data_IF_720445931748
#
_entry.id   IF_720445931748
#
_cell.length_a   1.000
_cell.length_b   1.000
_cell.length_c   1.000
_cell.angle_alpha   90.00
_cell.angle_beta   90.00
_cell.angle_gamma   90.00
#
_symmetry.space_group_name_H-M   'P 1'
#
loop_
_entity.id
_entity.type
_entity.pdbx_description
1 polymer ?
#
# COMPACT_ATOMS: atom_id res chain seq x y z
N UNK A 1 13.12 26.95 9.12
CA UNK A 1 12.00 27.42 8.18
C UNK A 1 11.39 28.53 8.50
N UNK A 2 11.70 29.91 8.10
CA UNK A 2 11.31 30.73 8.10
C UNK A 2 9.51 31.26 8.15
N UNK A 3 9.15 31.86 9.24
CA UNK A 3 7.33 31.99 9.23
C UNK A 3 7.66 33.84 8.99
N UNK A 4 7.04 33.27 7.74
CA UNK A 4 6.48 34.92 7.13
C UNK A 4 5.44 35.61 7.84
N UNK A 5 5.03 36.83 7.63
CA UNK A 5 3.90 37.82 8.23
C UNK A 5 4.10 38.90 7.79
N UNK A 6 2.96 39.71 7.30
CA UNK A 6 3.12 41.33 7.00
C UNK A 6 3.28 42.16 7.99
N UNK A 7 4.31 43.11 7.64
CA UNK A 7 4.70 44.12 8.74
C UNK A 7 3.82 45.44 8.06
N UNK A 8 3.64 46.03 9.42
CA UNK A 8 2.69 47.61 9.36
C UNK A 8 2.58 48.13 8.24
N UNK A 9 3.74 48.47 6.96
CA UNK A 9 3.94 48.28 5.86
C UNK A 9 3.26 48.06 4.52
N UNK A 10 2.69 46.42 5.54
CA UNK A 10 2.38 45.72 4.31
C UNK A 10 3.46 44.77 3.45
N UNK A 11 4.62 44.73 3.73
CA UNK A 11 5.49 43.91 3.23
C UNK A 11 6.15 42.52 3.99
N UNK A 12 6.19 41.52 3.09
CA UNK A 12 6.28 40.05 3.75
C UNK A 12 7.57 40.26 4.58
N UNK A 13 7.72 39.74 5.78
CA UNK A 13 9.01 40.12 6.54
C UNK A 13 8.97 38.35 7.22
N UNK A 14 10.28 37.81 7.53
CA UNK A 14 10.27 36.62 8.77
C UNK A 14 10.09 37.33 9.92
N UNK A 15 9.35 36.51 10.75
CA UNK A 15 8.68 36.54 11.99
C UNK A 15 9.11 35.45 12.71
N UNK A 16 9.42 34.79 12.23
CA UNK A 16 9.96 33.43 13.48
C UNK A 16 10.74 32.47 12.41
N UNK A 17 11.54 31.53 13.40
CA UNK A 17 12.01 30.65 12.37
C UNK A 17 11.90 29.19 13.44
N UNK A 18 11.26 28.11 12.70
CA UNK A 18 10.61 26.54 12.88
C UNK A 18 11.89 26.27 12.51
N UNK A 19 12.59 25.17 13.57
CA UNK A 19 12.88 24.48 13.35
C UNK A 19 13.12 23.20 13.25
N UNK A 20 13.04 22.24 12.54
CA UNK A 20 12.34 20.91 11.97
C UNK A 20 13.58 19.98 12.11
N UNK A 21 13.47 18.59 13.40
CA UNK A 21 15.04 17.84 13.49
C UNK A 21 14.94 16.95 11.70
N UNK A 22 14.95 17.29 11.24
CA UNK A 22 15.04 16.65 9.49
C UNK A 22 14.82 17.85 8.37
N UNK A 23 16.37 18.27 8.03
CA UNK A 23 16.50 18.78 6.46
C UNK A 23 16.28 18.26 5.29
N UNK A 24 15.08 17.20 5.00
CA UNK A 24 14.95 16.70 4.30
C UNK A 24 13.64 16.81 3.21
N UNK A 25 13.42 17.54 2.45
CA UNK A 25 12.40 17.84 1.38
C UNK A 25 12.70 16.42 0.19
N UNK A 26 12.32 15.47 1.13
CA UNK A 26 12.17 13.96 0.20
C UNK A 26 11.28 14.14 -0.78
N UNK A 27 11.79 14.66 -2.26
CA UNK A 27 10.86 14.15 -3.26
C UNK A 27 11.26 12.65 -3.27
N UNK A 28 10.03 11.77 -3.65
CA UNK A 28 10.10 10.44 -3.27
C UNK A 28 8.90 10.16 -3.30
N UNK A 29 8.79 8.69 -3.60
CA UNK A 29 7.78 7.45 -4.02
C UNK A 29 6.64 7.74 -2.71
N UNK A 30 5.35 7.64 -2.82
CA UNK A 30 4.61 7.71 -1.38
C UNK A 30 4.48 6.50 -0.56
N UNK A 31 4.67 6.15 0.30
CA UNK A 31 4.79 5.39 1.43
C UNK A 31 3.35 4.37 1.67
N UNK A 32 3.11 3.39 2.14
CA UNK A 32 2.01 2.49 2.45
C UNK A 32 1.25 3.29 3.60
N UNK A 33 0.85 4.61 3.48
CA UNK A 33 0.31 5.51 4.70
C UNK A 33 -1.37 5.29 4.30
N UNK A 34 -1.77 4.55 2.85
CA UNK A 34 -3.09 4.19 2.80
C UNK A 34 -3.59 2.80 3.28
N UNK A 35 -2.40 2.02 3.51
CA UNK A 35 -3.48 0.82 4.18
C UNK A 35 -3.85 0.97 5.48
N UNK A 36 -3.57 2.04 6.43
CA UNK A 36 -4.10 2.48 7.69
C UNK A 36 -5.50 2.75 7.56
N UNK A 37 -5.44 3.69 6.60
CA UNK A 37 -6.91 4.57 6.98
C UNK A 37 -7.66 3.97 6.00
N UNK A 38 -7.36 2.54 4.81
CA UNK A 38 -8.60 2.25 3.58
C UNK A 38 -8.67 1.07 4.29
N UNK A 39 -7.50 0.67 4.88
CA UNK A 39 -8.16 -1.18 5.09
C UNK A 39 -7.96 -1.44 6.63
N UNK A 40 -7.15 -0.93 6.65
CA UNK A 40 -7.01 -1.37 8.39
C UNK A 40 -8.32 -0.99 9.26
N UNK A 41 -8.51 0.49 9.35
CA UNK A 41 -9.17 1.18 10.27
C UNK A 41 -10.81 0.59 9.90
N UNK A 42 -11.28 0.72 8.54
CA UNK A 42 -12.44 0.02 7.97
C UNK A 42 -12.47 -1.35 8.41
N UNK A 43 -11.68 -2.11 8.48
CA UNK A 43 -11.55 -3.51 9.33
C UNK A 43 -12.14 -3.57 10.72
N UNK A 44 -11.36 -2.56 11.40
CA UNK A 44 -11.20 -2.90 13.15
C UNK A 44 -12.95 -1.64 13.15
N UNK A 45 -13.39 -0.96 12.47
CA UNK A 45 -14.52 -0.65 12.78
C UNK A 45 -15.56 -1.22 12.84
N UNK A 46 -15.59 -2.16 11.43
CA UNK A 46 -16.33 -3.03 10.89
C UNK A 46 -16.73 -4.19 12.07
N UNK A 47 -15.46 -5.02 12.11
CA UNK A 47 -15.20 -6.51 13.18
C UNK A 47 -16.23 -6.41 14.07
N UNK A 48 -15.85 -5.04 14.74
CA UNK A 48 -16.63 -5.43 16.34
C UNK A 48 -18.22 -5.08 15.83
N UNK A 49 -18.77 -4.12 15.20
CA UNK A 49 -19.58 -3.89 15.07
C UNK A 49 -20.43 -5.02 13.75
N UNK A 50 -20.26 -6.10 13.47
CA UNK A 50 -21.34 -7.33 13.04
C UNK A 50 -20.79 -8.32 14.31
N UNK A 51 -19.59 -8.36 15.12
CA UNK A 51 -19.82 -9.21 16.11
C UNK A 51 -21.06 -8.75 17.35
N UNK A 52 -21.31 -7.67 17.04
CA UNK A 52 -22.46 -6.84 18.24
C UNK A 52 -21.72 -6.53 19.33
N UNK A 53 -20.58 -5.93 19.40
CA UNK A 53 -19.13 -5.67 20.26
C UNK A 53 -19.15 -3.55 21.04
N UNK A 54 -19.95 -3.22 21.60
CA UNK A 54 -20.05 -2.06 21.78
C UNK A 54 -18.75 -1.73 22.18
N UNK A 55 -18.06 -0.70 21.88
CA UNK A 55 -16.82 0.00 22.22
C UNK A 55 -16.26 0.34 24.07
N UNK A 56 -17.27 0.41 24.78
CA UNK A 56 -17.23 0.40 26.02
C UNK A 56 -17.31 -1.26 27.15
N UNK A 57 -17.41 -2.32 26.55
CA UNK A 57 -17.52 -3.96 27.31
C UNK A 57 -17.00 -4.85 26.34
N UNK A 58 -15.89 -4.76 26.13
CA UNK A 58 -15.13 -6.13 24.79
C UNK A 58 -14.81 -7.14 25.92
N UNK A 59 -15.17 -8.09 25.37
CA UNK A 59 -14.72 -9.41 26.46
C UNK A 59 -13.09 -9.58 26.37
N UNK A 60 -12.72 -10.39 27.62
CA UNK A 60 -11.37 -10.26 27.78
C UNK A 60 -11.07 -11.43 27.28
N UNK A 61 -11.72 -12.36 26.37
CA UNK A 61 -11.56 -13.58 25.71
C UNK A 61 -12.47 -13.69 24.35
N UNK A 62 -11.29 -14.37 23.27
CA UNK A 62 -12.10 -14.02 22.11
C UNK A 62 -13.35 -14.61 21.68
N UNK A 63 -14.23 -13.90 21.02
CA UNK A 63 -15.18 -14.04 20.85
C UNK A 63 -15.62 -14.16 19.15
N UNK A 64 -14.46 -13.50 18.42
CA UNK A 64 -14.20 -13.61 17.34
C UNK A 64 -12.86 -14.30 16.68
N UNK A 65 -12.90 -15.24 15.53
CA UNK A 65 -12.24 -15.94 14.93
C UNK A 65 -12.11 -15.49 12.82
N UNK A 66 -10.49 -14.20 13.21
CA UNK A 66 -10.51 -14.23 11.95
C UNK A 66 -9.55 -14.85 11.24
N UNK A 67 -10.11 -15.31 10.32
CA UNK A 67 -9.04 -16.29 9.27
C UNK A 67 -8.32 -15.22 8.25
N UNK A 68 -6.92 -15.45 8.23
CA UNK A 68 -6.04 -14.82 7.49
C UNK A 68 -5.39 -15.63 6.38
N UNK A 69 -5.19 -15.45 5.47
CA UNK A 69 -4.76 -16.46 4.29
C UNK A 69 -3.19 -15.50 3.75
N UNK A 70 -2.18 -16.11 5.03
CA UNK A 70 -0.71 -16.01 5.30
C UNK A 70 -0.48 -17.14 4.70
N UNK A 71 0.42 -17.55 3.42
CA UNK A 71 1.51 -18.39 3.05
C UNK A 71 2.58 -18.60 3.87
N UNK A 72 3.04 -20.38 3.98
CA UNK A 72 4.19 -20.15 4.65
C UNK A 72 5.84 -19.73 4.30
N UNK A 73 5.49 -18.89 2.87
CA UNK A 73 6.51 -18.25 2.06
C UNK A 73 6.17 -16.66 2.93
N UNK A 74 5.33 -16.30 3.61
CA UNK A 74 4.84 -15.10 4.14
C UNK A 74 4.46 -15.15 6.00
N UNK A 75 4.85 -16.35 6.26
CA UNK A 75 5.09 -16.83 7.91
C UNK A 75 5.69 -15.63 9.29
N UNK A 76 6.62 -14.55 8.24
CA UNK A 76 7.23 -13.56 9.49
C UNK A 76 6.21 -12.46 9.17
N UNK A 77 4.88 -12.50 8.57
CA UNK A 77 3.75 -11.82 8.80
C UNK A 77 3.02 -12.05 9.84
N UNK A 78 2.84 -13.20 10.32
CA UNK A 78 1.71 -13.25 11.46
C UNK A 78 2.24 -12.69 12.40
N UNK A 79 1.36 -12.11 12.92
CA UNK A 79 1.09 -11.35 14.30
C UNK A 79 -0.31 -11.90 14.44
N UNK A 80 0.01 -12.17 16.47
CA UNK A 80 -1.30 -11.84 17.13
C UNK A 80 -2.36 -11.20 17.14
N UNK A 81 -3.08 -11.34 17.16
CA UNK A 81 -4.30 -10.45 17.82
C UNK A 81 -4.06 -9.23 18.80
N UNK A 82 -3.94 -7.98 18.60
CA UNK A 82 -3.81 -6.98 19.32
C UNK A 82 -5.12 -6.61 20.49
N UNK A 83 -5.83 -7.37 20.00
CA UNK A 83 -7.70 -7.25 20.75
C UNK A 83 -7.99 -8.40 21.72
N UNK A 84 -8.23 -8.61 22.70
CA UNK A 84 -8.61 -9.78 23.58
C UNK A 84 -9.65 -10.03 22.76
N UNK A 85 -10.98 -9.85 22.40
CA UNK A 85 -11.86 -10.22 21.94
C UNK A 85 -11.62 -10.83 20.48
N UNK A 86 -10.31 -11.01 19.75
CA UNK A 86 -10.72 -11.45 18.50
C UNK A 86 -9.04 -12.56 18.51
N UNK A 87 -9.30 -13.63 17.75
CA UNK A 87 -8.39 -14.34 17.98
C UNK A 87 -7.83 -14.34 16.05
N UNK A 88 -6.91 -14.39 15.53
CA UNK A 88 -6.28 -14.90 14.36
C UNK A 88 -5.84 -16.06 14.02
N UNK A 89 -6.63 -16.58 13.14
CA UNK A 89 -6.05 -17.73 12.29
C UNK A 89 -5.56 -18.04 11.31
N UNK A 90 -4.80 -18.92 10.70
CA UNK A 90 -4.35 -19.21 9.77
C UNK A 90 -4.03 -20.28 8.82
N UNK A 91 -5.39 -20.64 8.40
CA UNK A 91 -5.61 -22.27 7.45
C UNK A 91 -4.30 -22.55 6.35
N UNK A 92 -3.97 -21.67 6.23
CA UNK A 92 -3.03 -21.78 5.03
C UNK A 92 -1.19 -22.47 5.59
N UNK A 93 -1.35 -21.50 6.73
CA UNK A 93 0.06 -22.45 7.78
C UNK A 93 -0.71 -23.66 8.15
N UNK A 94 -1.41 -23.54 8.98
CA UNK A 94 -1.86 -24.95 9.39
C UNK A 94 -1.87 -26.26 8.30
N UNK A 95 -2.09 -25.80 6.82
CA UNK A 95 -2.03 -26.80 5.57
C UNK A 95 -1.07 -26.77 4.97
N UNK A 96 0.19 -25.93 6.04
CA UNK A 96 1.42 -26.20 4.92
C UNK A 96 1.44 -25.91 3.51
N UNK A 97 0.78 -24.38 3.07
CA UNK A 97 0.75 -24.29 2.05
C UNK A 97 1.80 -23.03 1.42
N UNK A 98 2.40 -23.10 0.70
CA UNK A 98 3.42 -22.38 0.01
C UNK A 98 2.11 -21.57 -0.91
N UNK A 99 2.53 -20.30 -1.81
CA UNK A 99 1.98 -19.78 -2.54
C UNK A 99 1.56 -20.32 -4.01
N UNK A 100 3.08 -21.12 -4.41
CA UNK A 100 2.77 -21.98 -5.55
C UNK A 100 1.48 -23.10 -4.83
N UNK A 101 1.61 -24.35 -3.82
CA UNK A 101 0.68 -24.66 -3.44
C UNK A 101 -0.72 -24.20 -3.54
N UNK A 102 -1.18 -22.91 -2.98
CA UNK A 102 -2.48 -22.30 -3.44
C UNK A 102 -2.44 -22.06 -5.22
N UNK A 103 -1.55 -22.00 -5.95
CA UNK A 103 -1.91 -21.43 -7.52
C UNK A 103 -2.23 -23.28 -8.06
N UNK A 104 -1.54 -23.95 -7.46
CA UNK A 104 -1.68 -25.46 -7.55
C UNK A 104 -3.42 -25.91 -7.12
N UNK A 105 -3.74 -25.68 -5.90
CA UNK A 105 -5.00 -25.83 -5.27
C UNK A 105 -6.33 -25.51 -6.44
N UNK A 106 -6.00 -24.13 -6.47
CA UNK A 106 -6.85 -23.18 -7.46
C UNK A 106 -7.22 -23.83 -8.64
N UNK A 107 -5.97 -24.34 -9.97
CA UNK A 107 -6.08 -24.61 -10.62
C UNK A 107 -6.45 -26.32 -10.68
N UNK A 108 -6.76 -26.74 -9.26
CA UNK A 108 -7.13 -28.54 -9.44
C UNK A 108 -8.50 -28.44 -9.43
N UNK A 109 -9.46 -26.78 -9.01
CA UNK A 109 -10.32 -27.03 -8.77
C UNK A 109 -11.53 -25.94 -9.95
N UNK A 110 -10.42 -25.85 -11.02
CA UNK A 110 -10.69 -24.77 -12.16
C UNK A 110 -11.70 -23.43 -11.91
N UNK A 111 -10.72 -23.11 -10.64
CA UNK A 111 -10.72 -21.66 -10.38
C UNK A 111 -9.50 -20.57 -11.08
N UNK A 112 -10.14 -19.51 -11.30
CA UNK A 112 -8.90 -18.33 -11.83
C UNK A 112 -8.00 -17.92 -11.27
N UNK A 113 -6.64 -18.01 -11.97
CA UNK A 113 -5.79 -17.17 -11.52
C UNK A 113 -6.05 -15.86 -10.81
N UNK A 114 -6.04 -15.66 -9.55
CA UNK A 114 -6.49 -14.39 -9.09
C UNK A 114 -5.28 -13.05 -9.56
N UNK A 115 -6.28 -12.03 -9.68
CA UNK A 115 -5.14 -10.94 -9.79
C UNK A 115 -4.37 -10.70 -8.85
N UNK A 116 -3.20 -9.72 -8.77
CA UNK A 116 -2.76 -9.13 -8.30
C UNK A 116 -3.54 -8.05 -7.69
N UNK A 117 -3.48 -8.00 -5.82
CA UNK A 117 -4.57 -7.39 -5.08
C UNK A 117 -4.37 -5.71 -4.61
N UNK A 118 -3.55 -5.28 -5.07
CA UNK A 118 -2.87 -4.09 -5.53
C UNK A 118 -4.05 -2.68 -6.05
N UNK A 119 -3.98 -2.47 -5.33
CA UNK A 119 -5.36 -1.09 -6.44
C UNK A 119 -4.37 -0.15 -7.17
N UNK A 120 -5.51 0.27 -7.74
CA UNK A 120 -4.67 0.94 -9.13
C UNK A 120 -3.59 2.10 -8.85
N UNK A 121 -3.84 2.93 -7.65
CA UNK A 121 -2.84 4.03 -7.48
C UNK A 121 -1.75 3.21 -6.55
N UNK A 122 -1.24 1.87 -6.22
CA UNK A 122 -0.91 1.49 -5.94
C UNK A 122 0.56 2.23 -5.92
N UNK A 123 1.82 2.71 -5.12
CA UNK A 123 3.16 2.93 -5.68
C UNK A 123 4.00 1.79 -5.81
N UNK A 124 3.68 0.32 -5.78
CA UNK A 124 4.43 -0.95 -5.36
C UNK A 124 4.38 -1.55 -6.37
N UNK A 125 3.47 -1.01 -8.06
CA UNK A 125 3.26 -1.39 -8.74
C UNK A 125 4.53 -1.48 -9.61
N UNK A 126 4.95 -2.86 -10.41
CA UNK A 126 6.42 -2.73 -11.13
C UNK A 126 5.89 -1.65 -12.37
N UNK A 127 6.87 -1.74 -13.44
CA UNK A 127 7.01 -1.17 -14.38
C UNK A 127 6.21 -2.08 -15.70
N UNK A 128 6.38 -3.35 -15.50
CA UNK A 128 5.43 -4.23 -16.83
C UNK A 128 3.89 -4.13 -16.52
N UNK A 129 3.85 -4.00 -14.91
CA UNK A 129 1.88 -3.77 -14.58
C UNK A 129 1.71 -2.37 -14.87
N UNK A 130 2.46 -1.06 -14.86
CA UNK A 130 2.51 0.05 -14.97
C UNK A 130 1.68 0.16 -16.69
N UNK A 131 2.64 -0.74 -17.38
CA UNK A 131 2.42 -0.85 -18.46
C UNK A 131 1.26 -1.22 -19.21
N UNK A 132 1.04 -2.71 -18.54
CA UNK A 132 0.16 -3.84 -18.93
C UNK A 132 -1.55 -2.54 -18.90
N UNK A 133 -1.09 -2.19 -17.87
CA UNK A 133 -2.48 -1.54 -17.16
C UNK A 133 -2.88 -0.28 -18.72
N UNK A 134 -1.53 0.47 -18.79
CA UNK A 134 -1.72 1.75 -19.74
C UNK A 134 -1.76 1.04 -21.14
N UNK A 135 -1.65 -0.12 -21.62
CA UNK A 135 -2.01 -0.73 -23.05
C UNK A 135 -3.47 -1.96 -23.31
N UNK A 136 -3.71 -1.70 -21.90
CA UNK A 136 -5.00 -2.93 -21.97
C UNK A 136 -6.36 -3.07 -20.99
N UNK A 137 -6.02 -1.60 -20.23
CA UNK A 137 -6.98 -1.10 -19.94
C UNK A 137 -6.91 1.09 -19.56
N UNK A 138 -7.35 0.91 -20.42
CA UNK A 138 -7.32 2.54 -20.24
C UNK A 138 -7.89 3.18 -19.17
N UNK A 139 -9.37 3.06 -18.49
CA UNK A 139 -9.94 3.63 -17.71
C UNK A 139 -9.25 3.67 -16.59
N UNK A 140 -8.55 2.43 -16.03
CA UNK A 140 -7.65 2.17 -14.76
C UNK A 140 -7.02 2.66 -15.40
N UNK A 141 -5.98 3.08 -16.51
CA UNK A 141 -4.91 4.04 -16.62
C UNK A 141 -5.25 5.49 -16.20
N UNK A 142 -5.93 6.06 -17.09
CA UNK A 142 -6.61 7.29 -16.35
C UNK A 142 -6.57 7.26 -14.90
N UNK A 143 -7.50 6.63 -14.35
CA UNK A 143 -7.96 6.92 -12.71
C UNK A 143 -6.06 6.58 -12.27
N UNK A 144 -5.78 5.69 -12.52
CA UNK A 144 -3.95 6.35 -12.07
C UNK A 144 -2.84 7.08 -12.15
N UNK A 145 -3.42 7.85 -13.01
CA UNK A 145 -2.72 8.95 -12.94
C UNK A 145 -3.60 10.28 -12.73
N UNK A 146 -4.88 10.35 -12.85
CA UNK A 146 -5.40 11.23 -12.05
C UNK A 146 -5.03 11.15 -10.17
N UNK A 147 -4.87 9.71 -10.00
CA UNK A 147 -4.41 9.44 -8.59
C UNK A 147 -3.21 10.19 -7.96
N UNK A 148 -1.99 10.07 -9.51
CA UNK A 148 -1.25 10.71 -9.69
C UNK A 148 -0.80 11.88 -8.82
N UNK A 149 -1.88 12.44 -9.59
CA UNK A 149 -1.73 14.10 -9.67
C UNK A 149 -2.42 14.34 -8.56
N UNK A 150 -3.24 13.98 -7.81
CA UNK A 150 -4.56 14.35 -6.73
C UNK A 150 -3.37 14.48 -5.31
N UNK A 151 -2.73 13.51 -5.00
CA UNK A 151 -1.32 13.01 -4.33
C UNK A 151 -0.66 13.91 -4.49
N UNK A 152 0.26 14.18 -5.66
CA UNK A 152 1.14 14.86 -5.60
C UNK A 152 1.76 16.31 -4.66
N UNK A 153 0.49 16.88 -4.18
CA UNK A 153 0.59 18.19 -3.23
C UNK A 153 -0.03 17.94 -1.82
N UNK A 154 -1.22 16.82 -1.66
CA UNK A 154 -2.12 16.35 -1.49
C UNK A 154 -1.98 15.60 0.18
N UNK A 155 -0.62 14.65 0.48
CA UNK A 155 -1.01 14.19 1.48
C UNK A 155 -0.31 14.60 2.77
N UNK A 156 -1.33 14.23 3.91
CA UNK A 156 -0.70 15.09 5.04
C UNK A 156 0.77 14.23 5.82
N UNK A 157 1.19 15.19 6.05
CA UNK A 157 2.88 14.90 6.58
C UNK A 157 4.00 14.62 5.66
N UNK A 158 3.25 14.67 4.38
CA UNK A 158 4.98 14.45 3.37
C UNK A 158 5.26 16.27 2.86
N UNK A 159 6.22 16.84 3.31
CA UNK A 159 6.86 17.87 2.39
C UNK A 159 7.55 17.64 1.01
N UNK A 160 7.00 18.21 0.26
CA UNK A 160 7.51 17.92 -1.32
C UNK A 160 6.44 17.20 -2.23
N UNK A 161 6.77 17.12 -3.27
CA UNK A 161 5.97 16.78 -4.94
C UNK A 161 6.05 14.79 -4.37
N UNK A 162 5.18 14.30 -4.49
CA UNK A 162 5.19 13.04 -3.97
C UNK A 162 4.58 12.37 -5.63
N UNK A 163 4.92 11.35 -5.72
CA UNK A 163 4.29 10.36 -7.11
C UNK A 163 4.65 9.13 -6.60
N UNK A 164 3.48 8.43 -7.36
CA UNK A 164 3.34 7.21 -7.88
C UNK A 164 4.19 6.55 -8.23
N UNK A 165 5.11 6.73 -9.22
CA UNK A 165 6.36 6.01 -9.92
C UNK A 165 7.63 6.20 -9.27
N UNK A 166 8.32 4.65 -9.23
CA UNK A 166 9.27 5.07 -8.15
C UNK A 166 10.80 5.93 -8.84
N UNK A 167 10.17 5.98 -9.76
CA UNK A 167 11.80 7.44 -10.51
C UNK A 167 11.33 8.78 -10.13
N UNK A 168 10.17 9.18 -9.30
CA UNK A 168 9.15 10.02 -8.48
C UNK A 168 9.10 11.19 -10.33
N UNK A 169 8.93 10.99 -11.05
CA UNK A 169 7.97 11.45 -11.99
C UNK A 169 6.51 11.32 -11.93
N UNK A 170 6.00 12.30 -12.90
CA UNK A 170 4.51 12.21 -13.54
C UNK A 170 4.36 10.43 -13.73
N UNK A 171 3.30 10.00 -13.70
CA UNK A 171 3.22 8.53 -14.24
C UNK A 171 2.97 8.63 -16.08
N UNK A 172 2.87 9.43 -15.97
CA UNK A 172 2.43 9.20 -17.39
C UNK A 172 3.77 9.72 -18.27
N UNK A 173 4.61 10.36 -17.72
CA UNK A 173 5.67 10.81 -18.58
C UNK A 173 6.95 9.53 -17.70
N UNK A 174 6.70 8.52 -17.14
CA UNK A 174 7.59 7.68 -16.81
C UNK A 174 8.15 6.58 -18.10
N UNK A 175 9.31 6.08 -17.72
CA UNK A 175 10.15 5.45 -18.47
C UNK A 175 9.81 3.94 -17.84
N UNK A 176 8.32 3.12 -19.00
CA UNK A 176 7.69 1.90 -18.23
C UNK A 176 8.77 0.46 -18.72
N UNK A 177 9.94 0.90 -19.48
CA UNK A 177 10.82 -0.13 -20.43
C UNK A 177 11.00 -1.03 -19.26
N UNK A 178 11.26 -2.23 -19.51
CA UNK A 178 11.70 -3.59 -18.24
C UNK A 178 12.95 -4.17 -19.26
N UNK A 179 13.56 -4.89 -18.38
CA UNK A 179 14.78 -5.49 -18.33
C UNK A 179 14.87 -6.24 -19.79
N UNK A 180 13.78 -6.76 -19.95
CA UNK A 180 13.49 -7.59 -21.09
C UNK A 180 13.50 -6.93 -22.50
N UNK A 181 13.07 -5.54 -22.15
CA UNK A 181 13.00 -4.77 -23.20
C UNK A 181 14.74 -4.17 -23.65
N UNK A 182 15.85 -4.05 -22.24
CA UNK A 182 17.08 -3.91 -22.60
C UNK A 182 17.74 -5.11 -23.03
N UNK A 183 17.31 -6.29 -23.03
CA UNK A 183 17.88 -6.93 -23.34
C UNK A 183 18.69 -8.26 -22.30
N UNK A 184 17.90 -8.07 -21.04
CA UNK A 184 18.12 -8.24 -19.95
C UNK A 184 17.38 -9.59 -19.85
N UNK A 185 17.95 -11.10 -20.02
CA UNK A 185 16.87 -12.31 -19.75
C UNK A 185 16.20 -11.74 -18.12
N UNK A 186 14.82 -11.96 -17.67
CA UNK A 186 14.01 -11.65 -16.69
C UNK A 186 14.31 -12.87 -15.75
N UNK A 187 15.51 -12.62 -14.88
CA UNK A 187 15.82 -13.61 -14.06
C UNK A 187 15.16 -14.24 -12.74
N UNK A 188 14.32 -13.21 -12.46
CA UNK A 188 13.22 -12.95 -11.42
C UNK A 188 12.10 -12.80 -11.60
N UNK A 189 11.11 -13.61 -12.78
CA UNK A 189 9.76 -13.01 -12.79
C UNK A 189 8.83 -13.22 -12.09
N UNK A 190 9.50 -13.87 -10.77
CA UNK A 190 8.15 -13.74 -9.30
C UNK A 190 9.04 -12.95 -8.75
N UNK A 191 9.62 -11.62 -8.46
CA UNK A 191 10.17 -11.18 -7.53
C UNK A 191 9.05 -9.67 -7.42
N UNK A 192 8.13 -10.29 -7.38
CA UNK A 192 6.80 -9.69 -6.54
C UNK A 192 5.67 -10.53 -5.98
N UNK A 193 6.54 -11.54 -5.31
CA UNK A 193 6.33 -12.62 -4.57
C UNK A 193 5.66 -12.52 -2.99
N UNK A 194 5.09 -11.67 -3.38
CA UNK A 194 3.91 -11.26 -1.81
C UNK A 194 4.62 -10.16 -0.74
N UNK A 195 6.23 -10.05 -0.83
CA UNK A 195 6.67 -9.76 0.25
C UNK A 195 7.34 -7.85 0.34
N UNK A 196 6.36 -7.29 -1.09
CA UNK A 196 6.60 -6.19 -1.38
C UNK A 196 6.15 -5.40 0.23
N UNK A 197 7.17 -4.36 0.69
CA UNK A 197 7.09 -3.42 2.21
C UNK A 197 7.16 -3.90 3.55
N UNK A 198 8.60 -5.30 3.46
CA UNK A 198 8.99 -5.85 4.56
C UNK A 198 10.77 -4.50 4.95
#
# INVERSE_FOLDING_TARGET
>A
MPILDEDEDGEIVTVATRQTRSETISIGMIRRQCTSDYKIVPIRRKVPELAGLTRRRSPGEPVVEQWIGISTDEVIRMKPSREAWQANRWPLIEQRMSRRDCLAWLRRHDYPEPPKSACIGCPFHDDARWRFMRDHDTDAWIDAVDVDRAIRSGLRGIRGKVFLHRSAVPLEEADLSTAADHGQLDLWPNECEGMCGV
#
